data_IF_525145885812
#
_entry.id   IF_525145885812
#
_cell.length_a   1.000
_cell.length_b   1.000
_cell.length_c   1.000
_cell.angle_alpha   90.00
_cell.angle_beta   90.00
_cell.angle_gamma   90.00
#
_symmetry.space_group_name_H-M   'P 1'
#
loop_
_entity.id
_entity.type
_entity.pdbx_description
1 polymer ?
#
# COMPACT_ATOMS: atom_id res chain seq x y z
N UNK A 1 4.38 -2.40 -8.14
CA UNK A 1 3.93 -2.15 -6.44
C UNK A 1 3.87 -1.17 -6.15
N UNK A 2 3.22 -0.09 -5.82
CA UNK A 2 2.94 1.17 -6.12
C UNK A 2 3.43 1.57 -4.77
N UNK A 3 2.91 1.11 -3.25
CA UNK A 3 2.89 1.18 -1.94
C UNK A 3 3.89 0.71 -1.57
N UNK A 4 4.11 -0.93 -2.15
CA UNK A 4 5.62 -1.09 -1.97
C UNK A 4 6.81 -0.41 -1.84
N UNK A 5 7.05 0.12 -3.43
CA UNK A 5 8.07 1.33 -3.85
C UNK A 5 7.85 2.33 -2.84
N UNK A 6 7.10 2.29 -2.02
CA UNK A 6 6.90 3.76 -0.89
C UNK A 6 6.44 4.95 -1.53
N UNK A 7 5.76 5.26 -2.56
CA UNK A 7 5.17 5.99 -3.59
C UNK A 7 4.23 6.92 -2.49
N UNK A 8 4.70 8.11 -2.56
CA UNK A 8 3.14 9.21 -1.77
C UNK A 8 1.91 8.71 -2.23
N UNK A 9 0.93 9.25 -1.62
CA UNK A 9 -0.47 8.69 -1.96
C UNK A 9 -0.83 9.71 -3.26
N UNK A 10 -0.38 11.18 -3.23
CA UNK A 10 -0.54 11.70 -4.24
C UNK A 10 -0.35 11.17 -5.91
N UNK A 11 1.57 10.44 -5.45
CA UNK A 11 1.59 9.98 -6.95
C UNK A 11 0.91 8.80 -7.23
N UNK A 12 0.31 7.82 -6.32
CA UNK A 12 -0.44 7.15 -6.27
C UNK A 12 -1.43 7.22 -7.10
N UNK A 13 -2.23 8.18 -6.38
CA UNK A 13 -3.37 8.72 -6.68
C UNK A 13 -3.71 9.19 -8.19
N UNK A 14 -2.77 10.10 -8.73
CA UNK A 14 -2.36 10.12 -10.14
C UNK A 14 -1.98 9.19 -11.37
N UNK A 15 -1.15 8.30 -10.57
CA UNK A 15 -0.85 7.29 -11.65
C UNK A 15 -2.08 6.00 -11.59
N UNK A 16 -3.23 6.09 -10.96
CA UNK A 16 -4.16 4.81 -10.81
C UNK A 16 -5.56 6.01 -11.52
N UNK A 17 -5.50 7.28 -11.37
CA UNK A 17 -6.37 8.21 -11.96
C UNK A 17 -7.48 8.18 -11.02
N UNK A 18 -7.22 8.37 -9.49
CA UNK A 18 -8.42 8.44 -8.22
C UNK A 18 -7.79 9.18 -7.50
N UNK A 19 -8.99 9.68 -6.71
CA UNK A 19 -8.35 10.60 -5.56
C UNK A 19 -7.26 10.16 -4.66
N UNK A 20 -6.72 11.09 -3.93
CA UNK A 20 -5.58 10.71 -2.75
C UNK A 20 -6.50 10.02 -1.50
N UNK A 21 -7.94 10.42 -1.37
CA UNK A 21 -8.46 9.93 -0.37
C UNK A 21 -9.21 8.06 -0.60
N UNK A 22 -8.99 7.97 -1.59
CA UNK A 22 -9.22 6.82 -1.92
C UNK A 22 -8.14 5.62 -1.89
N UNK A 23 -7.00 6.56 -2.10
CA UNK A 23 -5.89 5.45 -2.08
C UNK A 23 -5.63 5.61 -0.33
N UNK A 24 -5.75 6.61 0.11
CA UNK A 24 -5.67 6.36 2.00
C UNK A 24 -6.55 5.45 2.76
N UNK A 25 -8.10 5.00 2.07
CA UNK A 25 -9.16 3.88 2.36
C UNK A 25 -8.68 2.84 1.93
N UNK A 26 -7.91 2.49 0.39
CA UNK A 26 -7.32 0.98 -0.10
C UNK A 26 -5.59 1.15 1.10
N UNK A 27 -4.85 1.88 1.30
CA UNK A 27 -3.80 1.48 2.18
C UNK A 27 -3.99 1.26 3.35
N UNK A 28 -5.18 2.09 4.20
CA UNK A 28 -5.64 1.92 5.28
C UNK A 28 -6.35 -0.22 5.72
N UNK A 29 -7.31 -0.10 4.66
CA UNK A 29 -7.65 -1.84 4.10
C UNK A 29 -6.45 -2.54 4.00
N UNK A 30 -5.28 -2.19 3.75
CA UNK A 30 -3.89 -3.28 3.24
C UNK A 30 -3.27 -3.60 4.95
N UNK A 31 -3.27 -2.07 5.28
CA UNK A 31 -2.78 -2.55 6.90
C UNK A 31 -3.59 -2.97 7.80
N UNK A 32 -4.91 -2.73 7.88
CA UNK A 32 -5.50 -3.52 8.57
C UNK A 32 -5.68 -5.28 8.42
N UNK A 33 -5.70 -5.30 6.82
CA UNK A 33 -5.60 -7.34 6.60
C UNK A 33 -4.80 -7.35 6.97
N UNK A 34 -3.25 -7.04 6.78
CA UNK A 34 -2.13 -7.37 6.94
C UNK A 34 -1.90 -7.36 8.76
N UNK A 35 -2.69 -6.60 9.64
CA UNK A 35 -2.22 -6.46 10.94
C UNK A 35 -1.07 -5.77 10.80
N UNK A 36 -0.90 -4.99 10.31
CA UNK A 36 0.43 -3.72 10.36
C UNK A 36 0.12 -2.58 10.79
N UNK A 37 1.31 -2.12 12.03
CA UNK A 37 1.14 -0.93 12.33
C UNK A 37 1.96 0.44 11.30
N UNK A 38 2.28 -0.15 10.58
CA UNK A 38 3.19 1.02 9.39
C UNK A 38 3.22 0.39 7.97
N UNK A 39 3.18 1.12 7.03
CA UNK A 39 3.44 0.54 5.57
C UNK A 39 4.44 0.00 5.47
N UNK A 40 6.21 0.43 5.94
CA UNK A 40 6.85 -0.44 5.38
C UNK A 40 6.53 -2.13 6.67
N UNK A 41 5.57 -2.14 7.22
CA UNK A 41 5.41 -3.86 8.07
C UNK A 41 4.86 -4.02 7.35
N UNK A 42 3.97 -3.69 6.55
CA UNK A 42 2.54 -4.49 5.59
C UNK A 42 3.54 -4.75 4.20
N UNK A 43 4.70 -3.70 3.89
CA UNK A 43 5.05 -4.31 2.55
C UNK A 43 6.12 -5.54 3.41
N UNK A 44 7.03 -5.41 4.45
CA UNK A 44 7.47 -6.55 4.85
C UNK A 44 7.12 -7.84 5.02
N UNK A 45 5.60 -7.68 5.76
CA UNK A 45 4.37 -8.79 5.87
C UNK A 45 4.03 -9.57 4.19
N UNK A 46 3.87 -8.49 3.35
CA UNK A 46 3.09 -8.90 2.47
C UNK A 46 4.83 -9.59 1.22
N UNK A 47 5.80 -9.21 1.55
CA UNK A 47 6.81 -10.19 0.81
C UNK A 47 7.01 -11.46 1.76
N UNK A 48 7.35 -11.48 2.72
CA UNK A 48 7.49 -12.69 3.18
C UNK A 48 6.24 -13.65 2.83
N UNK A 49 5.15 -13.24 2.85
CA UNK A 49 3.54 -14.39 2.52
C UNK A 49 3.84 -14.40 0.95
N UNK A 50 4.22 -13.88 -0.10
CA UNK A 50 4.61 -13.87 -1.48
C UNK A 50 3.67 -13.63 -1.58
N UNK A 51 3.01 -12.45 -1.42
CA UNK A 51 1.85 -11.59 -1.73
C UNK A 51 2.08 -10.58 -2.79
N UNK A 52 3.93 -9.89 -2.64
CA UNK A 52 4.57 -9.27 -3.96
C UNK A 52 4.57 -10.00 -4.59
N UNK A 53 4.66 -9.64 -6.17
CA UNK A 53 4.92 -10.18 -7.30
C UNK A 53 5.97 -9.79 -7.20
N UNK A 54 7.26 -10.19 -7.20
CA UNK A 54 8.71 -9.99 -7.51
C UNK A 54 8.74 -9.61 -8.97
#
# INVERSE_FOLDING_TARGET
>A
NLVANGLPNKTIAHQLDISEHTVKFHVGSILTKLDAASRTEAVTIATRRGLLAV
#
